data_IF_995484557487
#
_entry.id   IF_995484557487
#
_cell.length_a   1.000
_cell.length_b   1.000
_cell.length_c   1.000
_cell.angle_alpha   90.00
_cell.angle_beta   90.00
_cell.angle_gamma   90.00
#
_symmetry.space_group_name_H-M   'P 1'
#
loop_
_entity.id
_entity.type
_entity.pdbx_description
1 polymer ?
#
# COMPACT_ATOMS: atom_id res chain seq x y z
N UNK A 1 30.11 -37.77 -16.98
CA UNK A 1 31.41 -37.15 -16.39
C UNK A 1 32.06 -36.04 -17.18
N UNK A 2 31.78 -35.54 -18.57
CA UNK A 2 32.22 -34.69 -18.96
C UNK A 2 31.25 -33.25 -18.98
N UNK A 3 30.13 -33.64 -18.85
CA UNK A 3 28.79 -32.45 -18.48
C UNK A 3 29.43 -32.02 -16.91
N UNK A 4 29.47 -32.99 -16.43
CA UNK A 4 30.26 -32.12 -14.91
C UNK A 4 30.74 -31.45 -14.65
N UNK A 5 32.35 -31.76 -15.68
CA UNK A 5 33.65 -30.66 -15.75
C UNK A 5 33.22 -29.33 -16.35
N UNK A 6 32.40 -28.81 -17.29
CA UNK A 6 31.90 -27.66 -17.80
C UNK A 6 31.13 -27.03 -17.32
N UNK A 7 30.07 -27.73 -16.33
CA UNK A 7 29.63 -27.20 -15.48
C UNK A 7 30.44 -26.80 -14.32
N UNK A 8 31.09 -27.23 -13.80
CA UNK A 8 32.16 -26.64 -12.58
C UNK A 8 32.96 -25.52 -13.03
N UNK A 9 33.93 -25.19 -14.18
CA UNK A 9 34.47 -24.54 -15.04
C UNK A 9 33.92 -23.18 -15.08
N UNK A 10 32.36 -23.55 -15.44
CA UNK A 10 31.55 -22.01 -16.04
C UNK A 10 30.90 -21.61 -14.52
N UNK A 11 30.91 -22.33 -13.54
CA UNK A 11 30.82 -21.41 -12.12
C UNK A 11 31.96 -20.49 -11.63
N UNK A 12 33.36 -21.08 -11.99
CA UNK A 12 34.56 -21.17 -11.41
C UNK A 12 34.94 -19.13 -11.88
N UNK A 13 34.50 -19.79 -13.22
CA UNK A 13 35.19 -18.27 -14.54
C UNK A 13 33.86 -17.40 -14.03
N UNK A 14 32.32 -17.33 -13.44
CA UNK A 14 31.55 -16.57 -13.53
C UNK A 14 32.23 -15.97 -11.59
N UNK A 15 32.08 -16.85 -10.76
CA UNK A 15 32.85 -16.59 -9.38
C UNK A 15 33.80 -15.63 -9.66
N UNK A 16 34.72 -15.69 -9.90
CA UNK A 16 36.01 -14.80 -10.67
C UNK A 16 35.63 -13.25 -11.50
N UNK A 17 34.66 -13.49 -12.64
CA UNK A 17 34.00 -12.27 -12.90
C UNK A 17 33.17 -11.24 -12.20
N UNK A 18 32.42 -12.22 -11.54
CA UNK A 18 31.48 -11.33 -10.00
C UNK A 18 32.61 -11.07 -9.24
N UNK A 19 33.65 -11.60 -8.77
CA UNK A 19 34.23 -11.34 -7.71
C UNK A 19 35.25 -9.80 -8.48
N UNK A 20 35.59 -9.58 -9.45
CA UNK A 20 36.02 -8.86 -9.86
C UNK A 20 35.69 -7.29 -10.98
N UNK A 21 33.61 -7.90 -10.66
CA UNK A 21 33.11 -6.70 -10.45
C UNK A 21 32.85 -5.46 -9.76
N UNK A 22 32.42 -6.76 -8.18
CA UNK A 22 32.39 -6.45 -7.20
C UNK A 22 33.11 -5.28 -6.35
N UNK A 23 34.66 -5.31 -6.78
CA UNK A 23 35.37 -4.46 -6.19
C UNK A 23 35.88 -3.01 -7.14
N UNK A 24 34.91 -2.74 -7.77
CA UNK A 24 35.13 -1.49 -8.51
C UNK A 24 34.22 -0.72 -8.31
N UNK A 25 33.37 -0.30 -7.21
CA UNK A 25 32.50 0.68 -6.91
C UNK A 25 31.62 0.16 -5.90
N UNK A 26 32.46 0.51 -4.66
CA UNK A 26 31.77 1.96 -3.53
C UNK A 26 31.14 2.63 -4.40
N UNK A 27 29.85 3.12 -4.06
CA UNK A 27 29.33 3.82 -4.33
C UNK A 27 29.75 5.10 -3.44
N UNK A 28 30.15 6.35 -4.10
CA UNK A 28 30.82 7.45 -3.73
C UNK A 28 30.08 8.21 -2.25
N UNK A 29 28.92 8.17 -2.30
CA UNK A 29 28.17 7.99 -0.99
C UNK A 29 28.90 7.53 0.09
N UNK A 30 29.37 6.61 -0.06
CA UNK A 30 30.36 5.72 1.42
C UNK A 30 31.49 6.32 1.70
N UNK A 31 32.48 6.99 0.67
CA UNK A 31 33.79 7.28 0.92
C UNK A 31 33.74 8.66 1.92
N UNK A 32 32.88 9.83 1.36
CA UNK A 32 33.34 11.38 2.21
C UNK A 32 31.87 11.81 2.64
N UNK A 33 31.33 11.11 3.80
CA UNK A 33 30.06 11.93 4.09
C UNK A 33 29.92 13.22 4.09
N UNK A 34 31.01 13.88 4.72
CA UNK A 34 30.90 15.92 5.22
C UNK A 34 30.77 16.37 3.46
N UNK A 35 31.38 15.49 2.29
CA UNK A 35 31.61 16.70 1.25
C UNK A 35 29.71 16.09 0.51
N UNK A 36 29.33 15.12 0.48
CA UNK A 36 27.87 14.74 0.08
C UNK A 36 26.87 15.58 1.14
N UNK A 37 26.98 16.03 2.11
CA UNK A 37 26.18 16.60 2.95
C UNK A 37 26.10 18.26 2.37
N UNK A 38 27.55 18.72 2.09
CA UNK A 38 28.34 20.00 1.55
C UNK A 38 26.79 20.27 -0.08
N UNK A 39 27.20 18.99 -0.86
CA UNK A 39 26.37 19.21 -1.59
C UNK A 39 25.12 19.13 -1.73
N UNK A 40 24.73 18.20 -0.80
CA UNK A 40 22.87 18.48 -0.61
C UNK A 40 22.55 19.87 -0.32
N UNK A 41 23.57 20.29 0.63
CA UNK A 41 22.63 21.60 1.31
C UNK A 41 23.07 22.71 -0.13
N UNK A 42 23.71 22.98 -0.50
CA UNK A 42 24.05 23.49 -1.93
C UNK A 42 22.74 23.44 -2.99
N UNK A 43 22.31 22.20 -3.34
CA UNK A 43 20.99 21.82 -3.95
C UNK A 43 20.16 22.64 -3.45
N UNK A 44 19.67 22.08 -1.99
CA UNK A 44 18.85 22.81 -1.53
C UNK A 44 18.60 23.99 -2.00
N UNK A 45 19.76 24.84 -1.47
CA UNK A 45 19.61 26.70 -1.38
C UNK A 45 19.02 26.76 -3.21
N UNK A 46 20.04 25.55 -3.92
CA UNK A 46 19.16 26.07 -5.60
C UNK A 46 17.97 26.09 -6.07
N UNK A 47 17.33 25.08 -5.07
CA UNK A 47 15.93 24.81 -4.91
C UNK A 47 14.97 25.88 -4.78
N UNK A 48 15.32 26.15 -3.35
CA UNK A 48 14.80 27.63 -2.48
C UNK A 48 14.84 28.58 -3.93
N UNK A 49 15.73 28.94 -4.19
CA UNK A 49 16.38 30.05 -5.21
C UNK A 49 15.75 30.27 -6.21
N UNK A 50 15.23 28.95 -7.00
CA UNK A 50 14.43 28.89 -8.18
C UNK A 50 12.80 28.87 -7.81
N UNK A 51 13.14 28.25 -7.02
CA UNK A 51 11.29 28.49 -6.27
C UNK A 51 10.84 30.17 -5.74
N UNK A 52 11.53 30.70 -5.36
CA UNK A 52 11.50 32.20 -5.12
C UNK A 52 10.99 32.89 -6.29
N UNK A 53 11.82 32.94 -7.11
CA UNK A 53 11.72 33.46 -8.68
C UNK A 53 10.15 33.05 -9.53
N UNK A 54 10.34 31.97 -8.98
CA UNK A 54 8.92 30.76 -9.84
C UNK A 54 7.57 31.80 -9.33
N UNK A 55 7.82 31.80 -7.88
CA UNK A 55 6.96 32.90 -6.55
C UNK A 55 6.99 34.55 -7.19
N UNK A 56 8.04 35.41 -7.36
CA UNK A 56 8.07 36.46 -8.10
C UNK A 56 7.65 36.45 -9.30
N UNK A 57 7.73 35.79 -10.57
CA UNK A 57 6.91 35.71 -11.52
C UNK A 57 5.28 35.67 -11.65
N UNK A 58 5.20 34.90 -11.25
CA UNK A 58 3.24 34.35 -10.55
C UNK A 58 3.13 35.60 -9.75
N UNK A 59 3.75 36.31 -8.84
CA UNK A 59 3.13 37.39 -8.27
C UNK A 59 2.86 38.36 -9.53
N UNK A 60 3.82 39.05 -9.74
CA UNK A 60 4.11 40.52 -11.10
C UNK A 60 3.23 39.85 -11.97
N UNK A 61 2.58 38.73 -12.85
CA UNK A 61 1.90 37.95 -13.49
C UNK A 61 0.32 38.41 -13.20
N UNK A 62 -0.04 38.43 -11.65
CA UNK A 62 -1.09 38.77 -10.71
C UNK A 62 -1.51 40.19 -10.81
N UNK A 63 -0.46 40.72 -10.76
CA UNK A 63 -0.78 42.55 -10.46
C UNK A 63 -0.93 42.90 -11.78
N UNK A 64 -0.20 42.64 -12.96
CA UNK A 64 -0.53 42.90 -14.28
C UNK A 64 -1.84 42.79 -14.52
N UNK A 65 -2.41 41.33 -14.22
CA UNK A 65 -3.77 41.37 -14.56
C UNK A 65 -5.17 41.89 -13.83
N UNK A 66 -4.79 42.42 -12.58
CA UNK A 66 -5.51 43.15 -11.50
C UNK A 66 -5.28 44.23 -12.12
N UNK A 67 -4.09 44.93 -12.52
CA UNK A 67 -4.17 46.48 -13.41
C UNK A 67 -4.60 46.33 -14.69
N UNK A 68 -4.55 45.31 -15.17
CA UNK A 68 -5.38 45.23 -16.47
C UNK A 68 -7.13 45.41 -16.29
N UNK A 69 -7.70 44.13 -15.33
CA UNK A 69 -9.02 43.85 -14.68
C UNK A 69 -9.39 45.33 -14.59
N UNK A 70 -8.82 46.30 -13.33
CA UNK A 70 -9.07 47.58 -13.09
C UNK A 70 -9.29 48.00 -14.26
N UNK A 71 -8.49 48.99 -15.09
CA UNK A 71 -8.51 49.82 -16.62
C UNK A 71 -9.45 49.63 -17.06
N UNK A 72 -10.00 48.06 -17.17
CA UNK A 72 -11.16 47.93 -18.13
C UNK A 72 -12.89 48.22 -17.00
N UNK A 73 -12.13 47.93 -16.38
CA UNK A 73 -13.78 48.23 -15.13
C UNK A 73 -13.83 49.44 -14.99
N UNK A 74 -13.26 50.12 -15.01
CA UNK A 74 -13.07 51.52 -14.90
C UNK A 74 -14.17 53.08 -16.08
N UNK A 75 -13.89 51.77 -16.91
CA UNK A 75 -14.83 52.54 -18.13
C UNK A 75 -16.21 51.65 -18.58
N UNK A 76 -16.83 50.93 -17.60
CA UNK A 76 -17.81 49.67 -17.70
C UNK A 76 -18.68 50.54 -16.92
N UNK A 77 -20.14 50.52 -16.99
CA UNK A 77 -20.92 50.38 -16.18
C UNK A 77 -21.61 49.39 -14.80
N UNK A 78 -21.75 49.93 -13.62
CA UNK A 78 -21.71 48.89 -12.49
C UNK A 78 -22.43 47.13 -12.96
N UNK A 79 -23.52 47.30 -13.46
CA UNK A 79 -24.24 46.83 -14.23
C UNK A 79 -23.71 45.32 -14.78
N UNK A 80 -22.95 45.94 -16.00
CA UNK A 80 -21.79 45.06 -16.53
C UNK A 80 -21.06 44.36 -15.98
N UNK A 81 -20.29 44.97 -14.95
CA UNK A 81 -18.62 44.86 -13.64
C UNK A 81 -19.50 43.16 -13.01
N UNK A 82 -20.45 43.37 -12.66
CA UNK A 82 -21.48 42.19 -11.94
C UNK A 82 -21.73 41.19 -12.77
N UNK A 83 -22.11 41.06 -13.80
CA UNK A 83 -22.63 40.21 -15.23
C UNK A 83 -21.14 39.27 -15.20
N UNK A 84 -20.20 40.41 -15.41
CA UNK A 84 -18.71 39.86 -16.05
C UNK A 84 -18.29 38.88 -14.79
N UNK A 85 -18.35 39.59 -13.61
CA UNK A 85 -17.74 38.49 -12.29
C UNK A 85 -18.53 37.14 -12.13
N UNK A 86 -20.39 37.52 -12.16
CA UNK A 86 -21.05 35.85 -12.03
C UNK A 86 -20.46 35.26 -13.19
N UNK A 87 -20.41 35.53 -14.71
CA UNK A 87 -20.02 35.00 -15.73
C UNK A 87 -18.60 34.05 -15.51
N UNK A 88 -17.68 34.67 -15.14
CA UNK A 88 -16.64 34.53 -14.55
C UNK A 88 -16.09 33.44 -13.69
N UNK A 89 -16.92 33.67 -12.33
CA UNK A 89 -16.95 32.78 -11.58
C UNK A 89 -17.68 31.36 -11.66
N UNK A 90 -18.69 31.32 -12.40
CA UNK A 90 -19.30 29.93 -12.76
C UNK A 90 -18.47 29.02 -13.58
N UNK A 91 -18.08 29.96 -14.45
CA UNK A 91 -16.72 28.90 -15.66
C UNK A 91 -16.13 28.96 -14.45
N UNK A 92 -15.09 29.28 -13.81
CA UNK A 92 -14.28 28.79 -13.29
C UNK A 92 -14.49 28.09 -11.55
N UNK A 93 -15.84 27.93 -11.35
CA UNK A 93 -16.12 27.18 -10.24
C UNK A 93 -16.66 25.62 -10.86
N UNK A 94 -17.16 25.75 -12.01
CA UNK A 94 -16.83 24.77 -12.87
C UNK A 94 -16.06 23.78 -13.27
N UNK A 95 -14.91 24.19 -14.31
CA UNK A 95 -13.75 23.48 -13.89
C UNK A 95 -12.82 23.09 -12.96
N UNK A 96 -12.89 23.98 -11.89
CA UNK A 96 -12.30 23.61 -10.38
C UNK A 96 -13.25 22.33 -9.87
N UNK A 97 -14.56 22.41 -10.26
CA UNK A 97 -15.32 21.46 -9.28
C UNK A 97 -14.60 20.04 -10.18
N UNK A 98 -14.71 20.27 -11.53
CA UNK A 98 -14.52 18.78 -12.46
C UNK A 98 -12.96 18.31 -11.99
N UNK A 99 -11.84 19.35 -11.67
CA UNK A 99 -10.93 18.75 -11.55
C UNK A 99 -10.75 17.82 -10.15
N UNK A 100 -11.39 18.29 -9.07
CA UNK A 100 -11.27 18.01 -8.28
C UNK A 100 -12.14 17.14 -7.76
N UNK A 101 -13.58 16.22 -8.40
CA UNK A 101 -14.23 15.02 -9.10
C UNK A 101 -13.58 14.54 -9.52
N UNK A 102 -12.50 14.95 -10.30
CA UNK A 102 -11.61 13.73 -11.22
C UNK A 102 -10.69 12.94 -10.20
N UNK A 103 -9.79 13.86 -9.42
CA UNK A 103 -9.16 13.59 -8.46
C UNK A 103 -9.96 12.63 -7.34
N UNK A 104 -11.02 12.58 -7.17
CA UNK A 104 -11.50 11.79 -5.90
C UNK A 104 -11.94 10.42 -6.52
N UNK A 105 -12.86 10.79 -7.59
CA UNK A 105 -12.99 9.44 -8.39
C UNK A 105 -12.16 8.08 -8.84
N UNK A 106 -10.73 9.33 -9.12
CA UNK A 106 -9.45 8.18 -9.64
C UNK A 106 -9.46 7.89 -8.31
N UNK A 107 -9.18 8.22 -7.42
CA UNK A 107 -8.73 7.67 -5.93
C UNK A 107 -9.49 6.69 -5.63
N UNK A 108 -11.10 6.98 -5.35
CA UNK A 108 -11.97 5.93 -5.08
C UNK A 108 -12.39 4.91 -6.24
N UNK A 109 -12.25 4.93 -7.42
CA UNK A 109 -12.00 4.01 -8.16
C UNK A 109 -10.81 2.45 -7.70
N UNK A 110 -9.92 3.19 -7.94
CA UNK A 110 -9.17 2.64 -7.39
C UNK A 110 -8.82 2.12 -5.86
N UNK A 111 -9.83 2.12 -5.63
CA UNK A 111 -10.09 1.41 -3.66
C UNK A 111 -10.92 0.66 -3.80
N UNK A 112 -12.06 0.86 -4.92
CA UNK A 112 -12.46 -0.36 -5.31
C UNK A 112 -12.19 -1.11 -5.83
N UNK A 113 -11.33 -0.88 -7.09
CA UNK A 113 -10.69 -2.01 -7.74
C UNK A 113 -10.33 -2.45 -7.35
N UNK A 114 -9.11 -2.65 -6.14
CA UNK A 114 -8.24 -3.35 -4.94
C UNK A 114 -9.15 -3.97 -4.07
N UNK A 115 -9.85 -3.68 -3.45
CA UNK A 115 -11.01 -3.91 -2.76
C UNK A 115 -11.56 -5.32 -3.68
N UNK A 116 -11.99 -4.99 -4.41
CA UNK A 116 -13.16 -5.82 -5.49
C UNK A 116 -11.90 -7.32 -5.72
N UNK A 117 -10.70 -6.68 -5.87
CA UNK A 117 -8.73 -7.81 -6.08
C UNK A 117 -9.31 -8.76 -4.95
N UNK A 118 -9.59 -8.08 -3.67
CA UNK A 118 -8.91 -8.41 -2.39
C UNK A 118 -10.65 -9.42 -2.20
N UNK A 119 -11.52 -8.94 -1.96
CA UNK A 119 -12.80 -9.83 -1.64
C UNK A 119 -12.38 -11.32 -1.53
N UNK A 120 -11.91 -11.43 -3.13
CA UNK A 120 -12.27 -13.07 -3.56
C UNK A 120 -11.14 -13.72 -2.40
N UNK A 121 -9.84 -13.61 -2.63
CA UNK A 121 -8.83 -14.55 -1.39
C UNK A 121 -9.42 -14.21 -0.33
N UNK A 122 -9.81 -13.27 0.33
CA UNK A 122 -10.31 -13.33 1.75
C UNK A 122 -11.40 -13.76 2.23
N UNK A 123 -12.13 -14.20 1.26
CA UNK A 123 -13.66 -14.91 1.37
C UNK A 123 -12.94 -16.52 1.08
N UNK A 124 -11.65 -16.92 0.44
CA UNK A 124 -11.33 -18.08 0.07
C UNK A 124 -10.70 -18.47 1.60
N UNK A 125 -10.13 -17.45 1.86
CA UNK A 125 -9.27 -17.49 3.14
C UNK A 125 -10.06 -17.85 4.83
N UNK A 126 -11.87 -17.20 4.37
CA UNK A 126 -12.72 -17.41 6.14
C UNK A 126 -12.70 -18.77 5.54
N UNK A 127 -13.44 -18.95 4.00
CA UNK A 127 -14.02 -20.24 3.89
C UNK A 127 -13.03 -21.63 4.46
N UNK A 128 -11.43 -21.56 3.78
CA UNK A 128 -10.50 -22.04 4.63
C UNK A 128 -10.98 -22.57 6.50
N UNK A 129 -11.13 -21.55 7.02
CA UNK A 129 -11.48 -21.73 8.31
C UNK A 129 -12.66 -22.43 8.59
N UNK A 130 -13.76 -21.77 8.17
CA UNK A 130 -14.89 -22.93 7.91
C UNK A 130 -14.61 -24.38 7.65
N UNK A 131 -14.21 -24.73 6.84
CA UNK A 131 -13.66 -25.89 6.68
C UNK A 131 -13.15 -26.64 7.52
N UNK A 132 -12.07 -26.00 8.06
CA UNK A 132 -11.56 -26.53 9.23
C UNK A 132 -12.32 -26.93 10.55
N UNK A 133 -13.14 -25.85 10.83
CA UNK A 133 -13.98 -25.56 11.57
C UNK A 133 -15.24 -27.09 11.98
N UNK A 134 -15.40 -27.23 10.41
CA UNK A 134 -16.59 -28.40 9.88
C UNK A 134 -15.67 -29.81 10.09
N UNK A 135 -14.77 -29.82 9.51
CA UNK A 135 -13.83 -31.04 10.13
C UNK A 135 -13.52 -31.40 11.51
N UNK A 136 -13.69 -30.63 11.96
CA UNK A 136 -13.44 -30.59 13.99
C UNK A 136 -15.14 -31.45 14.01
N UNK A 137 -15.89 -31.33 13.53
CA UNK A 137 -17.49 -31.81 13.81
C UNK A 137 -17.87 -32.81 12.98
N UNK A 138 -17.31 -33.27 11.81
CA UNK A 138 -17.45 -34.24 10.82
C UNK A 138 -15.85 -34.39 10.39
N UNK A 139 -14.91 -35.19 11.37
CA UNK A 139 -14.07 -35.90 10.85
C UNK A 139 -14.09 -36.65 9.39
N UNK A 140 -12.88 -36.52 8.52
CA UNK A 140 -12.85 -36.35 7.28
C UNK A 140 -13.06 -35.67 6.13
N UNK A 141 -13.91 -34.56 6.17
CA UNK A 141 -14.79 -33.54 5.48
C UNK A 141 -13.54 -32.26 5.39
N UNK A 142 -12.41 -32.43 5.62
CA UNK A 142 -11.01 -31.60 5.20
C UNK A 142 -10.02 -32.55 5.20
N UNK A 143 -9.72 -33.07 4.24
CA UNK A 143 -8.41 -33.83 3.86
C UNK A 143 -6.83 -33.04 4.35
N UNK A 144 -5.74 -33.24 4.45
CA UNK A 144 -4.76 -32.69 3.71
C UNK A 144 -4.17 -32.07 3.01
N UNK A 145 -4.35 -33.05 1.58
CA UNK A 145 -4.04 -32.84 0.66
C UNK A 145 -4.87 -31.14 0.08
N UNK A 146 -6.44 -31.46 0.85
CA UNK A 146 -7.34 -30.22 0.14
C UNK A 146 -6.68 -28.88 1.01
N UNK A 147 -6.19 -29.29 1.70
CA UNK A 147 -5.63 -28.08 2.85
C UNK A 147 -4.66 -27.36 2.70
N UNK A 148 -3.55 -28.37 1.60
CA UNK A 148 -2.76 -27.72 0.94
C UNK A 148 -3.07 -26.82 -0.19
N UNK A 149 -3.71 -27.88 -0.88
CA UNK A 149 -4.15 -27.20 -2.31
C UNK A 149 -5.14 -25.43 -1.48
N UNK A 150 -5.48 -25.56 -0.68
CA UNK A 150 -6.46 -24.09 -0.28
C UNK A 150 -5.13 -23.49 -0.26
N UNK A 151 -4.47 -23.59 1.06
CA UNK A 151 -3.46 -22.92 1.44
C UNK A 151 -2.20 -22.64 0.21
N UNK A 152 -1.91 -23.52 -0.48
CA UNK A 152 -1.38 -22.35 -1.89
C UNK A 152 -1.80 -21.66 -2.56
N UNK A 153 -3.26 -21.88 -2.97
CA UNK A 153 -4.14 -21.31 -3.97
C UNK A 153 -4.21 -19.76 -3.12
N UNK A 154 -4.37 -19.36 -1.81
CA UNK A 154 -4.83 -18.28 -0.95
C UNK A 154 -3.52 -17.59 -0.99
N UNK A 155 -2.30 -17.99 -0.74
CA UNK A 155 -0.70 -17.99 -0.62
C UNK A 155 -0.94 -17.22 -2.58
N UNK A 156 -1.13 -17.92 -3.80
CA UNK A 156 -0.69 -17.14 -4.87
C UNK A 156 -1.06 -16.12 -4.35
N UNK A 157 -2.53 -15.70 -4.44
CA UNK A 157 -3.72 -14.75 -5.16
C UNK A 157 -3.16 -13.41 -3.90
N UNK A 158 -2.57 -13.76 -2.93
CA UNK A 158 -2.58 -12.87 -1.58
C UNK A 158 -0.98 -12.23 -1.92
N UNK A 159 -0.08 -13.41 -3.09
CA UNK A 159 1.26 -12.37 -3.17
C UNK A 159 0.83 -11.39 -4.72
N UNK A 160 -0.18 -11.51 -4.69
CA UNK A 160 -0.65 -10.46 -6.19
C UNK A 160 -1.26 -9.21 -5.65
N UNK A 161 -2.37 -9.77 -4.52
CA UNK A 161 -3.84 -8.97 -4.35
C UNK A 161 -3.54 -8.35 -2.96
N UNK A 162 -2.73 -9.30 -1.96
CA UNK A 162 -2.81 -8.93 -0.68
C UNK A 162 -1.85 -7.63 -0.21
N UNK A 163 -2.38 -7.09 1.06
CA UNK A 163 -1.62 -5.88 1.43
C UNK A 163 -0.44 -6.61 1.92
N UNK A 164 0.44 -5.28 2.16
CA UNK A 164 2.05 -6.11 3.14
C UNK A 164 1.51 -6.46 4.06
N UNK A 165 0.23 -5.85 5.29
CA UNK A 165 0.22 -6.50 6.72
C UNK A 165 -0.61 -7.48 6.61
N UNK A 166 -1.28 -7.90 5.52
CA UNK A 166 -1.77 -8.98 5.44
C UNK A 166 -0.81 -10.18 5.05
N UNK A 167 0.37 -10.01 4.03
CA UNK A 167 1.30 -10.55 4.03
C UNK A 167 1.96 -11.07 5.17
N UNK A 168 2.84 -9.66 6.36
CA UNK A 168 3.38 -10.46 6.97
C UNK A 168 3.12 -11.25 8.09
N UNK A 169 1.38 -10.58 8.03
CA UNK A 169 0.71 -11.61 9.07
C UNK A 169 0.46 -12.91 8.76
N UNK A 170 0.42 -13.52 7.38
CA UNK A 170 0.25 -14.88 7.05
C UNK A 170 1.76 -15.46 6.79
N UNK A 171 2.82 -14.68 6.53
CA UNK A 171 4.43 -15.76 6.67
C UNK A 171 4.12 -15.87 8.69
N UNK A 172 4.16 -15.04 8.86
CA UNK A 172 4.06 -15.46 10.68
C UNK A 172 2.83 -16.20 11.12
N UNK A 173 1.57 -16.64 10.83
CA UNK A 173 0.91 -17.59 10.66
C UNK A 173 1.26 -19.10 10.24
N UNK A 174 2.09 -18.72 9.33
CA UNK A 174 2.45 -20.14 8.49
C UNK A 174 4.04 -20.78 9.00
N UNK A 175 4.97 -19.70 9.63
CA UNK A 175 5.56 -20.17 10.31
C UNK A 175 5.80 -20.98 11.91
N UNK A 176 4.45 -20.03 12.81
CA UNK A 176 3.63 -20.40 13.81
C UNK A 176 3.17 -21.79 14.29
N UNK A 177 2.49 -22.37 12.29
CA UNK A 177 1.83 -23.19 11.95
C UNK A 177 2.64 -24.05 12.81
N UNK A 178 3.94 -24.37 12.18
CA UNK A 178 4.79 -25.51 12.33
C UNK A 178 5.34 -25.61 13.38
N UNK A 179 5.22 -25.07 14.45
CA UNK A 179 5.14 -25.19 16.01
C UNK A 179 4.09 -25.85 16.82
N UNK A 180 4.78 -26.74 17.92
CA UNK A 180 3.37 -27.69 18.39
C UNK A 180 2.91 -26.70 19.63
N UNK A 181 3.77 -26.04 20.22
CA UNK A 181 3.57 -25.13 21.17
C UNK A 181 2.83 -24.03 20.98
N UNK A 182 2.37 -23.44 19.55
CA UNK A 182 1.92 -21.75 19.29
C UNK A 182 0.52 -21.93 18.99
N UNK A 183 -0.34 -22.82 19.03
CA UNK A 183 -1.49 -23.28 18.86
C UNK A 183 -2.49 -22.29 19.14
N UNK A 184 -2.78 -21.96 20.39
CA UNK A 184 -3.19 -20.47 21.07
C UNK A 184 -3.02 -19.39 20.58
N UNK A 185 -1.63 -18.96 20.14
CA UNK A 185 -1.09 -17.81 19.56
C UNK A 185 -1.56 -17.86 18.28
N UNK A 186 -1.49 -18.56 17.42
CA UNK A 186 -1.78 -19.13 16.03
C UNK A 186 -3.40 -18.45 15.63
N UNK A 187 -4.59 -18.93 17.01
CA UNK A 187 -5.71 -18.42 16.34
C UNK A 187 -5.74 -17.06 16.86
N UNK A 188 -5.36 -16.67 17.79
CA UNK A 188 -5.60 -14.82 17.77
C UNK A 188 -4.46 -14.44 16.64
N UNK A 189 -3.45 -14.83 16.17
CA UNK A 189 -3.23 -14.24 14.70
C UNK A 189 -3.94 -14.29 13.58
N UNK A 190 -4.84 -15.49 13.54
CA UNK A 190 -5.43 -15.23 12.14
C UNK A 190 -6.92 -14.66 12.20
N UNK A 191 -7.29 -13.93 13.60
CA UNK A 191 -8.20 -12.84 13.85
C UNK A 191 -7.35 -11.58 13.74
N UNK A 192 -5.93 -11.23 13.51
CA UNK A 192 -5.37 -10.22 13.11
C UNK A 192 -5.26 -9.97 12.01
N UNK A 193 -5.08 -11.16 11.62
CA UNK A 193 -4.77 -11.80 9.63
C UNK A 193 -6.67 -11.24 9.12
N UNK A 194 -7.96 -11.65 9.56
CA UNK A 194 -8.97 -10.92 9.23
C UNK A 194 -9.27 -9.51 9.70
N UNK A 195 -8.59 -9.19 10.56
CA UNK A 195 -8.84 -7.52 10.75
C UNK A 195 -8.22 -6.73 10.02
N UNK A 196 -6.97 -7.24 9.49
CA UNK A 196 -6.16 -6.73 8.68
C UNK A 196 -6.52 -6.73 7.02
N UNK A 197 -7.37 -7.65 6.69
CA UNK A 197 -8.38 -7.75 5.44
C UNK A 197 -9.68 -6.92 5.70
N UNK A 198 -10.62 -7.52 6.88
CA UNK A 198 -11.52 -5.86 7.00
C UNK A 198 -11.00 -4.83 6.81
N UNK A 199 -10.13 -4.24 7.09
CA UNK A 199 -9.19 -2.65 7.12
C UNK A 199 -9.28 -2.60 5.29
N UNK A 200 -8.08 -3.69 4.74
CA UNK A 200 -7.85 -3.42 3.42
C UNK A 200 -9.64 -3.14 2.53
N UNK A 201 -10.76 -3.86 3.14
CA UNK A 201 -11.80 -3.64 2.81
C UNK A 201 -12.53 -2.54 3.19
N UNK A 202 -11.62 -1.91 3.46
CA UNK A 202 -12.81 -0.26 4.13
C UNK A 202 -13.77 -0.69 5.58
N UNK A 203 -13.24 -1.72 6.41
CA UNK A 203 -14.32 -1.63 7.50
C UNK A 203 -13.21 -1.73 9.10
N UNK A 204 -13.79 -1.46 10.12
CA UNK A 204 -12.96 -1.20 11.01
C UNK A 204 -12.38 -2.18 11.63
N UNK A 205 -11.12 -2.34 12.16
CA UNK A 205 -11.26 -3.72 13.54
C UNK A 205 -12.00 -3.94 14.53
N UNK A 206 -12.10 -5.42 14.76
CA UNK A 206 -12.82 -5.66 15.98
C UNK A 206 -12.20 -5.59 17.20
N UNK A 207 -13.01 -6.03 17.93
CA UNK A 207 -12.09 -6.09 19.42
C UNK A 207 -11.81 -7.45 19.32
N UNK A 208 -10.57 -8.08 20.10
CA UNK A 208 -9.84 -9.23 20.30
C UNK A 208 -11.03 -10.26 20.54
N UNK A 209 -10.85 -11.25 20.01
CA UNK A 209 -12.17 -12.74 20.16
C UNK A 209 -13.37 -12.25 19.80
N UNK A 210 -13.62 -11.32 19.15
CA UNK A 210 -15.29 -10.95 18.76
C UNK A 210 -15.34 -11.77 17.07
N UNK A 211 -14.11 -11.78 16.31
CA UNK A 211 -14.21 -12.55 15.23
C UNK A 211 -14.01 -14.42 15.41
N UNK A 212 -12.74 -14.37 16.44
CA UNK A 212 -13.12 -15.84 16.90
C UNK A 212 -14.06 -16.44 17.39
N UNK A 213 -14.84 -15.85 18.22
CA UNK A 213 -16.13 -16.20 18.67
C UNK A 213 -17.44 -16.96 17.78
N UNK A 214 -17.11 -16.41 16.31
CA UNK A 214 -17.71 -17.19 15.29
C UNK A 214 -17.33 -18.76 15.21
N UNK A 215 -16.27 -18.68 15.38
CA UNK A 215 -15.50 -20.10 15.18
C UNK A 215 -15.51 -21.13 16.36
N UNK A 216 -14.75 -20.56 17.36
CA UNK A 216 -14.36 -21.30 19.02
C UNK A 216 -15.25 -20.32 20.13
N UNK A 217 -16.50 -21.63 20.57
CA UNK A 217 -17.12 -21.28 21.27
C UNK A 217 -16.78 -21.10 23.10
N UNK A 218 -15.47 -21.22 23.30
CA UNK A 218 -15.28 -20.70 24.68
C UNK A 218 -14.00 -20.11 24.57
N UNK A 219 -13.71 -19.14 23.53
CA UNK A 219 -12.96 -17.96 23.29
C UNK A 219 -13.26 -16.80 24.32
N UNK A 220 -14.38 -16.28 24.53
CA UNK A 220 -15.03 -15.63 25.85
C UNK A 220 -14.11 -16.13 27.21
N UNK A 221 -14.29 -17.74 27.34
CA UNK A 221 -13.74 -18.15 28.45
C UNK A 221 -11.98 -18.05 28.86
N UNK A 222 -11.01 -18.02 27.60
CA UNK A 222 -9.86 -18.63 27.50
C UNK A 222 -9.66 -16.61 27.55
N UNK A 223 -10.18 -15.60 27.19
CA UNK A 223 -10.18 -14.45 27.52
C UNK A 223 -10.59 -13.46 28.51
N UNK A 224 -11.24 -14.10 29.34
CA UNK A 224 -11.25 -14.29 31.07
C UNK A 224 -10.10 -14.73 31.79
N UNK A 225 -9.78 -15.59 31.53
CA UNK A 225 -8.49 -16.33 32.21
C UNK A 225 -7.08 -15.63 32.22
N UNK A 226 -7.00 -14.93 30.87
CA UNK A 226 -5.99 -13.72 30.66
C UNK A 226 -5.75 -12.97 31.18
N UNK A 227 -6.71 -12.78 32.72
CA UNK A 227 -6.65 -10.81 32.70
C UNK A 227 -5.78 -10.92 34.08
#
# INVERSE_FOLDING_TARGET
MLLRVEFEGRKVVRKHKDKKLINSGGSFSNQHPRLNAIIGLALLIIIGIIVYYIFLYLGHGINALIDWVSNMASKMDAVIIVAFITGTVSIIGVIISSIIAKIIDYKKSRQDYLARKREVPYGEFVEMIYKVQQNIKNSGSYTEEMMLEDLSKFSKQITLWGSSKVVDKWVKFRENGAKPDAGADNLFLMEEIMNEMRKDLGLKKVKKGNLLAFFVNDIKKVLKGNK
#
